data_IF_326537320361
#
_entry.id   IF_326537320361
#
_cell.length_a   1.000
_cell.length_b   1.000
_cell.length_c   1.000
_cell.angle_alpha   90.00
_cell.angle_beta   90.00
_cell.angle_gamma   90.00
#
_symmetry.space_group_name_H-M   'P 1'
#
loop_
_entity.id
_entity.type
_entity.pdbx_description
1 polymer ?
#
# COMPACT_ATOMS: atom_id res chain seq x y z
N UNK A 1 -6.58 13.55 -5.23
CA UNK A 1 -5.49 12.61 -6.49
C UNK A 1 -3.76 13.21 -6.80
N UNK A 2 -3.49 14.21 -6.75
CA UNK A 2 -2.03 15.18 -6.82
C UNK A 2 -1.07 14.41 -5.85
N UNK A 3 -1.72 14.58 -4.21
CA UNK A 3 -0.31 14.39 -3.53
C UNK A 3 0.19 12.65 -3.32
N UNK A 4 -0.96 11.57 -3.97
CA UNK A 4 -0.29 10.98 -4.29
C UNK A 4 0.67 10.34 -5.54
N UNK A 5 0.33 10.89 -6.28
CA UNK A 5 1.49 11.05 -7.29
C UNK A 5 2.31 11.42 -7.26
N UNK A 6 2.21 12.99 -6.73
CA UNK A 6 3.77 13.15 -5.89
C UNK A 6 4.73 12.97 -5.15
N UNK A 7 4.29 12.40 -4.10
CA UNK A 7 4.94 11.19 -2.89
C UNK A 7 5.28 10.29 -3.57
N UNK A 8 4.86 9.35 -4.73
CA UNK A 8 5.68 8.44 -5.47
C UNK A 8 6.47 9.11 -6.42
N UNK A 9 6.24 10.11 -7.10
CA UNK A 9 7.35 10.65 -8.10
C UNK A 9 8.47 11.22 -7.28
N UNK A 10 8.24 11.74 -5.82
CA UNK A 10 9.75 11.64 -4.96
C UNK A 10 10.17 10.83 -4.47
N UNK A 11 9.45 9.74 -4.45
CA UNK A 11 10.22 8.82 -4.10
C UNK A 11 10.91 7.62 -5.30
N UNK A 12 10.87 8.39 -6.52
CA UNK A 12 10.66 8.05 -7.97
C UNK A 12 10.33 6.85 -8.30
N UNK A 13 8.90 6.81 -8.18
CA UNK A 13 8.25 5.82 -8.41
C UNK A 13 7.52 6.17 -9.49
N UNK A 14 7.51 5.81 -10.53
CA UNK A 14 6.44 6.07 -11.79
C UNK A 14 5.72 5.21 -12.40
N UNK A 15 4.09 5.20 -12.29
CA UNK A 15 3.11 4.31 -12.53
C UNK A 15 2.70 4.95 -13.97
N UNK A 16 2.55 4.45 -15.18
CA UNK A 16 1.66 4.34 -16.52
C UNK A 16 -0.02 4.63 -15.68
N UNK A 17 -0.69 4.22 -15.02
CA UNK A 17 -1.74 3.99 -14.28
C UNK A 17 -1.57 4.23 -13.25
N UNK A 18 -2.70 5.01 -12.43
CA UNK A 18 -3.21 4.77 -10.67
C UNK A 18 -4.25 4.68 -10.59
N UNK A 19 -5.02 3.69 -10.14
CA UNK A 19 -5.99 3.31 -9.90
C UNK A 19 -6.57 3.11 -8.69
N UNK A 20 -7.04 4.40 -8.21
CA UNK A 20 -7.91 4.47 -6.28
C UNK A 20 -8.70 3.06 -6.47
N UNK A 21 -8.80 2.38 -4.95
CA UNK A 21 -9.96 1.20 -4.70
C UNK A 21 -10.70 1.64 -3.60
N UNK A 22 -12.05 2.08 -3.56
CA UNK A 22 -12.81 2.41 -2.93
C UNK A 22 -12.79 1.88 -1.52
N UNK A 23 -12.39 2.45 -0.53
CA UNK A 23 -12.45 1.27 0.86
C UNK A 23 -13.81 0.99 1.16
N UNK A 24 -14.97 1.42 0.68
CA UNK A 24 -15.82 0.35 0.76
C UNK A 24 -16.26 -0.92 -0.25
N UNK A 25 -15.55 -1.00 -0.95
CA UNK A 25 -15.67 -2.51 -1.86
C UNK A 25 -14.95 -3.11 -0.76
N UNK A 26 -13.86 -2.95 -0.10
CA UNK A 26 -13.11 -3.76 0.81
C UNK A 26 -13.48 -3.88 2.38
N UNK A 27 -14.59 -3.12 2.56
CA UNK A 27 -14.89 -3.59 3.99
C UNK A 27 -14.68 -2.84 4.89
N UNK A 28 -13.30 -2.04 4.75
CA UNK A 28 -12.79 -1.44 5.84
C UNK A 28 -13.58 0.20 6.29
N UNK A 29 -13.49 0.41 8.01
CA UNK A 29 -13.54 1.38 8.42
C UNK A 29 -12.55 2.82 8.39
N UNK A 30 -11.34 1.67 8.43
CA UNK A 30 -9.57 2.56 8.56
C UNK A 30 -9.51 3.49 7.71
N UNK A 31 -8.70 4.44 8.26
CA UNK A 31 -8.20 5.63 7.15
C UNK A 31 -7.04 5.24 6.63
N UNK A 32 -7.08 4.13 5.70
CA UNK A 32 -6.03 3.43 4.16
C UNK A 32 -6.84 3.40 3.23
N UNK A 33 -5.90 4.82 2.27
CA UNK A 33 -5.85 4.85 0.76
C UNK A 33 -5.46 3.48 0.06
N UNK A 34 -6.01 3.03 -0.55
CA UNK A 34 -5.51 1.57 -1.36
C UNK A 34 -5.58 2.39 -2.90
N UNK A 35 -4.43 1.75 -3.80
CA UNK A 35 -4.17 2.36 -5.51
C UNK A 35 -3.53 1.16 -5.64
N UNK A 36 -4.15 0.79 -6.94
CA UNK A 36 -3.40 0.07 -8.08
C UNK A 36 -3.00 1.08 -9.56
N UNK A 37 -1.57 0.47 -8.73
CA UNK A 37 -0.06 1.00 -9.55
C UNK A 37 0.09 0.63 -11.33
N UNK A 38 0.15 0.65 -12.35
CA UNK A 38 0.61 0.23 -13.47
C UNK A 38 2.13 0.76 -13.67
N UNK A 39 2.84 0.06 -13.38
CA UNK A 39 4.27 0.01 -13.79
C UNK A 39 4.70 0.59 -15.33
N UNK A 40 5.83 1.54 -16.02
CA UNK A 40 6.18 1.36 -16.75
C UNK A 40 6.06 -0.01 -17.73
N UNK A 41 6.36 -1.17 -17.72
CA UNK A 41 6.59 -2.09 -17.76
C UNK A 41 5.24 -3.04 -17.76
N UNK A 42 4.12 -2.26 -17.93
CA UNK A 42 2.72 -2.73 -17.44
C UNK A 42 2.56 -3.90 -16.51
N UNK A 43 3.50 -3.72 -15.46
CA UNK A 43 2.67 -4.66 -14.35
C UNK A 43 2.19 -4.02 -13.18
N UNK A 44 1.38 -5.06 -12.87
CA UNK A 44 0.66 -4.02 -11.76
C UNK A 44 1.47 -4.47 -10.14
N UNK A 45 0.84 -2.92 -9.69
CA UNK A 45 1.42 -2.51 -8.50
C UNK A 45 0.59 -2.52 -7.59
N UNK A 46 0.63 -2.99 -6.10
CA UNK A 46 -0.62 -2.13 -5.23
C UNK A 46 0.36 -1.10 -4.46
N UNK A 47 -0.34 -0.35 -4.28
CA UNK A 47 -0.11 1.05 -3.22
C UNK A 47 -1.22 0.90 -2.17
N UNK A 48 -0.65 0.64 -1.12
CA UNK A 48 -1.46 0.89 0.50
C UNK A 48 -1.11 2.07 1.02
N UNK A 49 -1.73 3.01 1.22
CA UNK A 49 -1.13 4.30 2.05
C UNK A 49 -2.05 3.75 3.11
N UNK A 50 -1.67 4.07 4.35
CA UNK A 50 -2.00 4.35 5.68
C UNK A 50 -1.86 5.55 6.31
N UNK A 51 -2.76 6.36 6.27
CA UNK A 51 -3.09 7.57 6.62
C UNK A 51 -3.53 7.75 8.49
N UNK A 52 -2.95 6.79 8.98
CA UNK A 52 -3.09 7.38 10.44
C UNK A 52 -2.16 7.65 11.34
N UNK A 53 -1.99 8.45 12.18
CA UNK A 53 -1.27 8.62 13.01
C UNK A 53 -0.94 7.95 14.44
N UNK A 54 -1.46 6.45 14.54
CA UNK A 54 -0.96 5.68 15.57
C UNK A 54 -0.02 4.76 14.96
N UNK A 55 0.82 4.20 16.21
CA UNK A 55 1.72 2.89 15.64
C UNK A 55 1.58 1.64 15.33
N UNK A 56 2.12 1.75 13.90
CA UNK A 56 1.86 0.31 13.16
C UNK A 56 2.43 -0.82 13.91
N UNK A 57 1.09 -1.70 14.32
CA UNK A 57 1.34 -3.25 15.33
C UNK A 57 1.36 -4.16 14.16
N UNK A 58 1.82 -5.08 14.69
CA UNK A 58 2.05 -6.94 14.04
C UNK A 58 -0.08 -7.04 13.48
N UNK A 59 -0.58 -6.69 14.53
CA UNK A 59 -1.95 -6.67 14.24
C UNK A 59 -2.41 -6.01 12.83
N UNK A 60 -1.70 -5.00 12.48
CA UNK A 60 -2.21 -3.91 11.48
C UNK A 60 -1.43 -5.18 10.00
N UNK A 61 -0.31 -5.11 10.40
CA UNK A 61 0.33 -5.77 9.24
C UNK A 61 -0.37 -7.40 8.55
N UNK A 62 -0.93 -8.00 9.65
CA UNK A 62 -2.48 -9.30 8.96
C UNK A 62 -3.26 -8.53 8.66
N UNK A 63 -3.75 -7.45 8.99
CA UNK A 63 -5.39 -6.93 8.38
C UNK A 63 -4.79 -6.43 7.16
N UNK A 64 -3.45 -5.67 6.88
CA UNK A 64 -3.02 -5.70 5.47
C UNK A 64 -3.24 -6.36 4.68
N UNK A 65 -2.44 -7.19 4.80
CA UNK A 65 -1.83 -8.89 3.62
C UNK A 65 -3.57 -9.39 3.60
N UNK A 66 -4.61 -9.43 5.04
CA UNK A 66 -5.87 -9.86 4.42
C UNK A 66 -6.56 -8.87 3.47
N UNK A 67 -6.34 -7.31 3.69
CA UNK A 67 -6.70 -6.70 2.31
C UNK A 67 -6.40 -6.83 1.21
N UNK A 68 -4.94 -7.20 1.33
CA UNK A 68 -4.35 -7.57 -0.02
C UNK A 68 -4.51 -8.40 -0.89
N UNK A 69 -4.95 -9.61 -0.45
CA UNK A 69 -5.40 -10.57 -0.77
C UNK A 69 -6.66 -10.60 -0.85
N UNK A 70 -7.87 -9.79 -0.61
CA UNK A 70 -8.80 -9.07 -1.13
C UNK A 70 -9.22 -8.60 -2.33
N UNK A 71 -7.75 -7.54 -2.11
CA UNK A 71 -7.59 -6.89 -3.40
C UNK A 71 -7.80 -7.52 -4.44
N UNK A 72 -6.00 -8.72 -4.27
CA UNK A 72 -6.19 -9.80 -5.54
C UNK A 72 -7.74 -10.55 -6.08
N UNK A 73 -8.16 -10.93 -5.33
CA UNK A 73 -9.08 -11.60 -5.66
C UNK A 73 -10.78 -10.48 -6.33
N UNK A 74 -10.82 -9.15 -5.70
CA UNK A 74 -12.14 -8.51 -6.33
C UNK A 74 -10.74 -8.29 -7.70
N UNK A 75 -9.60 -7.70 -7.68
CA UNK A 75 -9.16 -7.19 -9.14
C UNK A 75 -8.97 -8.36 -9.75
N UNK A 76 -8.86 -9.56 -9.83
CA UNK A 76 -8.70 -10.52 -10.88
C UNK A 76 -6.91 -10.75 -10.81
N UNK A 77 -6.47 -9.87 -10.39
CA UNK A 77 -4.64 -9.24 -11.10
C UNK A 77 -3.95 -10.07 -9.89
N UNK A 78 -2.65 -10.59 -10.74
CA UNK A 78 -1.34 -10.88 -10.05
C UNK A 78 -0.65 -9.40 -10.05
N UNK A 79 -0.63 -9.01 -9.06
CA UNK A 79 0.46 -7.85 -8.14
C UNK A 79 1.69 -8.25 -8.70
N UNK A 80 3.03 -8.20 -9.00
CA UNK A 80 4.27 -8.51 -9.12
C UNK A 80 4.50 -7.28 -7.89
N UNK A 81 4.37 -5.94 -7.45
CA UNK A 81 4.84 -5.85 -6.56
C UNK A 81 3.92 -5.16 -5.58
N UNK A 82 4.20 -4.89 -4.31
CA UNK A 82 3.57 -4.46 -3.42
C UNK A 82 3.90 -3.35 -2.65
N UNK A 83 3.45 -2.69 -2.42
CA UNK A 83 3.64 -1.31 -1.77
C UNK A 83 3.36 -0.64 -0.43
N UNK A 84 3.96 -0.23 0.54
CA UNK A 84 3.37 0.11 2.00
C UNK A 84 3.70 1.83 2.13
N UNK A 85 3.34 2.51 1.97
CA UNK A 85 3.13 4.27 2.05
C UNK A 85 2.79 4.57 3.41
N UNK A 86 3.69 4.60 4.52
CA UNK A 86 2.77 4.78 6.18
C UNK A 86 3.39 6.23 6.34
N UNK A 87 2.80 7.03 7.33
CA UNK A 87 3.00 8.34 8.00
C UNK A 87 3.58 8.22 9.40
N UNK A 88 3.71 6.90 9.99
CA UNK A 88 3.64 6.87 11.39
C UNK A 88 4.65 6.06 11.61
N UNK A 89 5.44 6.15 12.72
CA UNK A 89 6.64 5.11 13.02
C UNK A 89 5.95 3.65 13.05
N UNK A 90 6.80 2.73 12.27
CA UNK A 90 6.70 1.46 12.45
C UNK A 90 7.69 0.58 13.74
N UNK A 91 6.80 -0.12 13.96
CA UNK A 91 7.48 -1.14 14.62
C UNK A 91 8.69 -2.29 14.59
N UNK A 92 9.66 -2.41 15.31
CA UNK A 92 10.30 -3.58 14.56
C UNK A 92 9.75 -4.52 13.90
N UNK A 93 9.31 -5.36 14.66
CA UNK A 93 8.82 -6.47 14.53
C UNK A 93 7.57 -6.18 13.03
N UNK A 94 7.11 -5.52 13.28
CA UNK A 94 5.89 -4.99 11.90
C UNK A 94 6.65 -5.01 10.89
N UNK A 95 7.97 -3.92 10.96
CA UNK A 95 8.38 -3.58 9.44
C UNK A 95 9.64 -5.03 9.08
N UNK A 96 9.53 -6.07 9.93
CA UNK A 96 10.59 -7.64 9.88
C UNK A 96 9.56 -7.93 8.89
N UNK A 97 8.14 -8.37 9.41
CA UNK A 97 7.26 -9.27 9.08
C UNK A 97 6.63 -8.20 7.20
N UNK A 98 6.71 -7.56 7.29
CA UNK A 98 6.77 -6.69 6.17
C UNK A 98 8.19 -6.76 5.30
N UNK A 99 8.64 -7.10 5.80
CA UNK A 99 9.70 -7.01 4.78
C UNK A 99 9.90 -8.43 4.65
N UNK A 100 9.61 -9.67 5.68
CA UNK A 100 9.21 -10.96 4.70
C UNK A 100 8.77 -11.66 3.98
N UNK A 101 7.50 -10.80 4.11
CA UNK A 101 6.37 -11.09 3.44
C UNK A 101 6.34 -10.11 1.61
N UNK A 102 7.94 -9.66 1.54
CA UNK A 102 8.22 -9.03 0.41
C UNK A 102 7.44 -7.35 -0.09
N UNK A 103 6.93 -6.72 1.03
CA UNK A 103 6.29 -5.35 0.98
C UNK A 103 8.01 -4.38 0.87
N UNK A 104 7.80 -3.22 0.13
CA UNK A 104 8.16 -2.31 -0.09
C UNK A 104 7.90 -1.49 0.84
N UNK A 105 8.45 -0.90 2.23
CA UNK A 105 7.58 -0.40 2.89
C UNK A 105 8.24 1.37 2.59
N UNK A 106 7.92 2.66 2.33
CA UNK A 106 8.21 4.10 1.86
C UNK A 106 7.94 4.66 3.26
N UNK A 107 8.31 5.47 4.10
CA UNK A 107 8.59 6.37 4.93
C UNK A 107 7.61 7.71 4.34
N UNK A 108 6.36 8.44 4.48
CA UNK A 108 5.69 9.14 3.69
C UNK A 108 6.06 10.65 4.67
N UNK A 109 6.43 10.50 5.41
CA UNK A 109 6.74 11.74 6.70
C UNK A 109 8.05 12.17 6.14
N UNK A 110 8.89 11.65 5.51
CA UNK A 110 10.49 12.29 5.32
C UNK A 110 10.46 13.73 4.38
#
# INVERSE_FOLDING_TARGET
MKAIVELLLAHKMIFKKLHPIDKKALGTRKKIDIYEGVDLHSNYVAIFHLVQKSRFLRKNADELEQLFEKLKLLQDHNYKKKLLLYDMPLCSKAKALMKERGWRLIDVTA
#
